data_IF_147298856319
#
_entry.id   IF_147298856319
#
_cell.length_a   1.000
_cell.length_b   1.000
_cell.length_c   1.000
_cell.angle_alpha   90.00
_cell.angle_beta   90.00
_cell.angle_gamma   90.00
#
_symmetry.space_group_name_H-M   'P 1'
#
loop_
_entity.id
_entity.type
_entity.pdbx_description
1 polymer ?
#
# COMPACT_ATOMS: atom_id res chain seq x y z
N UNK A 1 -34.24 41.49 -10.08
CA UNK A 1 -33.29 42.99 -10.67
C UNK A 1 -32.72 42.07 -11.77
N UNK A 2 -33.43 43.02 -12.67
CA UNK A 2 -33.14 42.26 -14.23
C UNK A 2 -31.70 43.62 -14.24
N UNK A 3 -30.77 43.11 -15.02
CA UNK A 3 -30.04 43.58 -15.79
C UNK A 3 -29.49 42.84 -17.51
N UNK A 4 -30.10 43.90 -18.36
CA UNK A 4 -30.30 43.38 -20.12
C UNK A 4 -29.18 43.34 -20.79
N UNK A 5 -28.98 42.37 -21.60
CA UNK A 5 -28.23 42.15 -22.63
C UNK A 5 -28.70 42.77 -23.71
N UNK A 6 -27.97 43.94 -24.47
CA UNK A 6 -28.46 44.55 -25.67
C UNK A 6 -27.14 44.23 -26.77
N UNK A 7 -28.04 43.62 -27.99
CA UNK A 7 -27.12 43.65 -29.14
C UNK A 7 -26.53 44.47 -30.00
N UNK A 8 -25.23 44.47 -30.27
CA UNK A 8 -24.74 45.29 -31.33
C UNK A 8 -24.59 44.44 -32.79
N UNK A 9 -25.16 44.55 -33.50
CA UNK A 9 -25.28 44.26 -35.03
C UNK A 9 -24.90 45.25 -35.49
N UNK A 10 -24.11 45.52 -36.67
CA UNK A 10 -23.73 46.44 -37.72
C UNK A 10 -22.81 47.13 -37.98
N UNK A 11 -21.68 46.40 -37.90
CA UNK A 11 -20.34 46.83 -38.68
C UNK A 11 -19.18 46.57 -39.50
N UNK A 12 -19.78 45.61 -40.13
CA UNK A 12 -18.58 44.66 -40.48
C UNK A 12 -19.45 44.37 -42.06
N UNK A 13 -20.36 45.11 -42.77
CA UNK A 13 -20.37 45.28 -43.80
C UNK A 13 -19.87 46.31 -45.35
N UNK A 14 -19.22 47.19 -44.54
CA UNK A 14 -18.25 48.42 -45.57
C UNK A 14 -16.76 47.97 -46.03
N UNK A 15 -16.36 47.03 -45.25
CA UNK A 15 -14.83 47.46 -45.35
C UNK A 15 -14.42 46.03 -46.43
N UNK A 16 -15.76 45.29 -47.20
CA UNK A 16 -15.41 44.29 -48.36
C UNK A 16 -15.78 45.32 -49.54
N UNK A 17 -16.03 45.86 -49.41
CA UNK A 17 -16.39 46.81 -51.04
C UNK A 17 -15.34 47.18 -51.78
N UNK A 18 -13.89 47.89 -51.08
CA UNK A 18 -13.24 48.42 -50.96
C UNK A 18 -11.80 47.83 -51.74
N UNK A 19 -12.28 46.68 -51.78
CA UNK A 19 -10.56 45.38 -52.11
C UNK A 19 -10.98 44.86 -53.63
N UNK A 20 -11.75 44.75 -54.24
CA UNK A 20 -11.94 43.71 -55.14
C UNK A 20 -11.75 45.03 -57.14
N UNK A 21 -11.68 46.21 -56.26
CA UNK A 21 -11.17 47.65 -57.38
C UNK A 21 -10.06 47.47 -57.87
N UNK A 22 -9.25 46.93 -56.98
CA UNK A 22 -7.31 47.04 -57.20
C UNK A 22 -7.00 45.87 -58.29
N UNK A 23 -7.64 44.93 -58.73
CA UNK A 23 -6.99 44.09 -59.64
C UNK A 23 -6.87 43.80 -60.85
N UNK A 24 -7.74 44.92 -61.29
CA UNK A 24 -7.83 45.54 -62.87
C UNK A 24 -7.13 46.19 -63.59
N UNK A 25 -5.72 46.10 -63.30
CA UNK A 25 -4.44 46.98 -64.20
C UNK A 25 -3.06 46.47 -64.22
N UNK A 26 -3.10 45.46 -65.69
CA UNK A 26 -2.05 45.79 -66.37
C UNK A 26 -1.76 44.68 -67.29
N UNK A 27 -1.88 45.16 -68.33
CA UNK A 27 -2.00 44.49 -69.72
C UNK A 27 -0.57 44.25 -70.07
N UNK A 28 0.15 43.01 -70.82
CA UNK A 28 1.05 42.84 -71.81
C UNK A 28 2.47 43.81 -71.81
N UNK A 29 3.69 43.00 -71.83
CA UNK A 29 4.53 43.16 -72.44
C UNK A 29 5.73 42.35 -72.11
N UNK A 30 5.33 41.98 -73.50
CA UNK A 30 6.63 40.57 -74.11
C UNK A 30 7.74 40.67 -73.94
N UNK A 31 8.84 40.11 -73.26
CA UNK A 31 10.24 40.07 -73.23
C UNK A 31 10.34 38.78 -73.01
N UNK A 32 10.88 37.84 -74.04
CA UNK A 32 11.84 37.25 -74.18
C UNK A 32 13.01 36.93 -73.05
N UNK A 33 13.11 36.54 -72.03
CA UNK A 33 13.96 36.35 -71.16
C UNK A 33 14.35 34.35 -71.75
N UNK A 34 15.49 34.29 -72.01
CA UNK A 34 16.00 33.40 -71.78
C UNK A 34 15.63 32.45 -70.88
N UNK A 35 15.13 31.22 -70.52
CA UNK A 35 15.72 30.37 -69.62
C UNK A 35 16.78 29.72 -69.91
N UNK A 36 17.68 29.73 -68.95
CA UNK A 36 19.21 29.08 -69.10
C UNK A 36 17.97 27.46 -67.93
N UNK A 37 18.27 26.79 -68.46
CA UNK A 37 17.96 25.25 -68.47
C UNK A 37 19.47 24.88 -67.50
N UNK A 38 18.73 25.20 -66.09
CA UNK A 38 19.89 24.31 -65.38
C UNK A 38 19.94 22.83 -65.56
N UNK A 39 21.27 22.58 -66.10
CA UNK A 39 21.37 21.52 -66.56
C UNK A 39 21.51 20.74 -65.39
N UNK A 40 21.22 20.15 -64.18
CA UNK A 40 21.73 19.57 -63.13
C UNK A 40 22.92 18.70 -63.80
N UNK A 41 24.22 19.31 -63.86
CA UNK A 41 25.09 18.92 -64.12
C UNK A 41 25.91 17.55 -62.69
N UNK A 42 24.94 16.45 -62.84
CA UNK A 42 25.04 15.38 -61.71
C UNK A 42 26.67 15.44 -61.95
N UNK A 43 27.72 15.98 -61.42
CA UNK A 43 29.21 16.09 -61.48
C UNK A 43 29.67 15.03 -60.51
N UNK A 44 29.52 13.71 -61.30
CA UNK A 44 30.60 12.52 -60.39
C UNK A 44 31.69 13.07 -59.94
N UNK A 45 32.30 13.21 -59.00
CA UNK A 45 33.37 13.45 -58.31
C UNK A 45 34.27 11.55 -58.68
N UNK A 46 35.02 11.42 -59.63
CA UNK A 46 35.76 9.98 -59.80
C UNK A 46 37.11 10.41 -59.28
N UNK A 47 37.69 9.64 -57.95
CA UNK A 47 38.59 9.93 -57.56
C UNK A 47 39.32 8.49 -57.76
N UNK A 48 40.80 8.75 -57.90
CA UNK A 48 41.91 7.51 -57.99
C UNK A 48 42.30 7.12 -56.82
N UNK A 49 42.36 5.65 -56.40
CA UNK A 49 42.84 5.17 -55.54
C UNK A 49 44.25 6.02 -54.48
N UNK A 50 44.70 6.63 -55.49
CA UNK A 50 45.99 7.38 -55.08
C UNK A 50 45.42 8.82 -54.53
N UNK A 51 44.36 9.20 -54.97
CA UNK A 51 43.89 10.78 -54.44
C UNK A 51 43.21 10.40 -53.42
N UNK A 52 42.28 9.18 -53.32
CA UNK A 52 41.86 8.92 -51.81
C UNK A 52 42.63 9.09 -50.83
N UNK A 53 44.18 7.70 -50.90
CA UNK A 53 45.33 7.95 -49.89
C UNK A 53 45.94 9.51 -49.53
N UNK A 54 45.79 10.19 -50.80
CA UNK A 54 46.49 11.30 -50.80
C UNK A 54 46.24 12.24 -49.82
N UNK A 55 44.79 12.31 -49.42
CA UNK A 55 43.58 13.06 -49.22
C UNK A 55 42.94 12.26 -47.74
N UNK A 56 43.34 11.06 -47.36
CA UNK A 56 43.16 10.62 -46.39
C UNK A 56 42.11 9.73 -46.21
N UNK A 57 41.05 9.96 -47.24
CA UNK A 57 39.66 9.57 -47.28
C UNK A 57 39.92 7.57 -47.08
N UNK A 58 39.51 7.57 -45.74
CA UNK A 58 39.34 5.84 -45.69
C UNK A 58 37.66 5.27 -45.99
N UNK A 59 37.75 4.47 -46.64
CA UNK A 59 35.61 3.67 -46.74
C UNK A 59 36.02 2.91 -46.04
N UNK A 60 34.65 2.98 -44.83
CA UNK A 60 34.40 2.09 -44.25
C UNK A 60 32.85 1.31 -44.49
N UNK A 61 33.03 0.27 -43.97
CA UNK A 61 31.20 -0.63 -44.07
C UNK A 61 30.64 0.24 -42.69
N UNK A 62 29.19 0.81 -43.22
CA UNK A 62 28.22 0.64 -42.29
C UNK A 62 28.04 -0.77 -41.53
N UNK A 63 28.29 -0.94 -40.56
CA UNK A 63 28.34 -2.18 -39.30
C UNK A 63 26.55 -1.53 -38.41
N UNK A 64 25.73 -2.56 -38.96
CA UNK A 64 24.21 -2.26 -37.96
C UNK A 64 24.42 -2.97 -36.81
N UNK A 65 24.54 -1.82 -35.79
CA UNK A 65 24.31 -2.16 -33.86
C UNK A 65 23.16 -1.86 -34.14
N UNK A 66 22.55 -3.16 -33.14
CA UNK A 66 21.32 -3.34 -31.98
C UNK A 66 21.69 -2.19 -31.47
N UNK A 67 21.40 -1.39 -31.28
CA UNK A 67 20.66 -0.31 -29.92
C UNK A 67 19.35 -0.17 -29.41
N UNK A 68 19.16 -0.39 -28.06
CA UNK A 68 18.73 -1.44 -27.48
C UNK A 68 18.22 0.25 -26.91
N UNK A 69 16.72 0.44 -26.39
CA UNK A 69 16.31 1.22 -25.77
C UNK A 69 16.62 0.99 -24.32
N UNK A 70 17.09 2.07 -23.48
CA UNK A 70 17.20 1.81 -22.14
C UNK A 70 16.25 2.69 -21.90
N UNK A 71 15.36 2.35 -20.64
CA UNK A 71 14.40 3.15 -19.69
C UNK A 71 14.94 3.06 -18.88
N UNK A 72 15.08 4.50 -17.85
CA UNK A 72 15.08 4.96 -16.75
C UNK A 72 13.89 5.36 -15.99
N UNK A 73 14.29 4.62 -14.78
CA UNK A 73 13.41 4.69 -13.96
C UNK A 73 13.65 5.27 -12.32
N UNK A 74 12.88 5.93 -11.58
CA UNK A 74 13.23 6.00 -10.04
C UNK A 74 12.33 5.58 -9.34
N UNK A 75 12.72 4.93 -8.29
CA UNK A 75 11.84 4.02 -7.36
C UNK A 75 12.21 3.96 -5.72
N UNK A 76 11.99 3.58 -5.48
CA UNK A 76 11.55 2.91 -3.56
C UNK A 76 12.06 1.32 -3.36
N UNK A 77 12.46 1.09 -2.34
CA UNK A 77 12.24 -0.43 -1.68
C UNK A 77 11.30 0.29 -0.54
N UNK A 78 10.35 -0.91 -1.22
CA UNK A 78 9.38 -0.89 -0.25
C UNK A 78 8.89 -2.25 0.30
N UNK A 79 8.26 -2.75 1.24
CA UNK A 79 7.76 -3.78 1.56
C UNK A 79 6.23 -4.21 1.24
N UNK A 80 5.43 -5.17 0.79
CA UNK A 80 4.40 -5.61 0.17
C UNK A 80 3.26 -5.06 1.97
N UNK A 81 1.99 -4.84 2.23
CA UNK A 81 1.29 -4.65 3.07
C UNK A 81 1.21 -5.42 4.20
N UNK A 82 1.09 -6.84 3.40
CA UNK A 82 0.80 -7.69 4.50
C UNK A 82 2.11 -8.53 5.07
N UNK A 83 3.16 -7.68 5.09
CA UNK A 83 4.68 -8.04 5.27
C UNK A 83 4.73 -6.60 6.17
N UNK A 84 4.37 -5.71 6.36
CA UNK A 84 4.52 -5.14 7.64
C UNK A 84 3.44 -5.19 9.05
N UNK A 85 3.78 -5.03 9.94
CA UNK A 85 2.44 -4.98 11.13
C UNK A 85 2.77 -3.59 12.16
N UNK A 86 1.93 -2.68 12.27
CA UNK A 86 1.72 -2.04 12.86
C UNK A 86 1.12 -2.21 14.53
N UNK A 87 1.75 -2.81 15.68
CA UNK A 87 1.36 -3.08 16.95
C UNK A 87 0.70 -2.07 17.41
N UNK A 88 -0.21 -2.32 17.77
CA UNK A 88 -1.34 -1.72 18.80
C UNK A 88 -1.94 -2.48 19.54
N UNK A 89 -2.49 -1.95 20.76
CA UNK A 89 -3.56 -2.85 21.91
C UNK A 89 -4.74 -2.64 21.31
N UNK A 90 -5.74 -4.27 21.91
CA UNK A 90 -7.01 -4.01 21.75
C UNK A 90 -7.41 -3.32 22.86
N UNK A 91 -7.09 -3.28 24.09
CA UNK A 91 -7.15 -2.06 24.92
C UNK A 91 -6.21 -1.19 25.60
N UNK A 92 -6.56 -0.22 25.94
CA UNK A 92 -5.75 1.09 26.17
C UNK A 92 -4.82 0.05 27.72
N UNK A 93 -3.99 0.79 27.72
CA UNK A 93 -3.23 0.38 29.08
C UNK A 93 -1.77 1.20 28.88
N UNK A 94 -1.09 1.15 30.07
CA UNK A 94 0.45 1.43 30.54
C UNK A 94 1.21 0.48 30.05
N UNK A 95 2.36 1.30 29.45
CA UNK A 95 3.35 0.63 28.75
C UNK A 95 4.13 0.50 30.22
N UNK A 96 4.77 -0.74 30.42
CA UNK A 96 5.80 -1.01 32.08
C UNK A 96 7.14 -1.05 31.05
N UNK A 97 7.51 -1.97 30.42
CA UNK A 97 8.92 -2.41 29.78
C UNK A 97 8.43 -2.71 28.09
N UNK A 98 9.85 -1.83 27.38
CA UNK A 98 9.93 -2.18 26.17
C UNK A 98 11.17 -2.43 25.58
N UNK A 99 11.05 -3.85 25.02
CA UNK A 99 12.35 -4.69 25.40
C UNK A 99 12.95 -4.94 23.59
N UNK A 100 12.30 -4.15 22.79
CA UNK A 100 12.99 -3.88 21.06
C UNK A 100 13.27 -2.17 20.68
N UNK A 101 14.27 -2.10 20.16
CA UNK A 101 14.58 -0.58 19.33
C UNK A 101 14.19 -0.73 18.14
N UNK A 102 14.60 0.60 17.84
CA UNK A 102 14.59 0.70 16.04
C UNK A 102 15.94 0.19 15.58
N UNK A 103 15.62 -0.65 14.37
CA UNK A 103 16.43 -1.15 13.97
C UNK A 103 16.83 -2.62 14.35
N UNK A 104 16.10 -3.38 15.18
CA UNK A 104 16.53 -4.60 16.10
C UNK A 104 15.39 -5.59 15.14
N UNK A 105 16.26 -6.86 15.35
CA UNK A 105 15.58 -7.59 14.62
C UNK A 105 14.70 -8.85 15.28
N UNK A 106 13.78 -9.11 15.32
CA UNK A 106 13.23 -9.45 15.69
C UNK A 106 12.33 -10.93 15.43
N UNK A 107 11.63 -12.16 16.08
CA UNK A 107 11.35 -13.91 15.72
C UNK A 107 10.14 -14.00 16.27
N UNK A 108 9.07 -14.68 15.17
CA UNK A 108 7.64 -14.75 15.43
C UNK A 108 7.65 -14.82 16.98
N UNK A 109 6.43 -14.26 17.67
CA UNK A 109 6.28 -14.82 19.64
C UNK A 109 7.55 -14.31 20.32
N UNK A 110 8.24 -13.54 19.66
CA UNK A 110 8.97 -12.51 20.88
C UNK A 110 8.82 -11.84 21.53
N UNK A 111 8.73 -11.78 22.79
CA UNK A 111 8.19 -10.29 23.60
C UNK A 111 8.64 -8.67 23.34
N UNK A 112 7.73 -8.41 22.50
CA UNK A 112 8.26 -6.86 22.41
C UNK A 112 7.91 -5.83 23.58
N UNK A 113 7.43 -5.72 24.18
CA UNK A 113 6.87 -4.63 25.20
C UNK A 113 5.81 -5.72 26.00
N UNK A 114 5.63 -5.01 27.48
CA UNK A 114 5.02 -5.77 28.37
C UNK A 114 4.14 -4.43 28.73
N UNK A 115 2.95 -4.56 29.25
CA UNK A 115 2.13 -3.60 29.26
C UNK A 115 0.90 -3.78 30.41
N UNK A 116 0.67 -2.92 31.20
CA UNK A 116 -0.84 -3.35 32.07
C UNK A 116 -2.04 -2.67 31.82
N UNK A 117 -3.25 -3.23 31.64
CA UNK A 117 -4.69 -3.15 31.60
C UNK A 117 -5.12 -2.86 32.72
N UNK A 118 -6.13 -1.97 33.01
CA UNK A 118 -6.98 -2.08 34.04
C UNK A 118 -8.27 -2.60 33.84
N UNK A 119 -9.00 -2.19 32.53
CA UNK A 119 -10.23 -3.03 32.06
C UNK A 119 -9.50 -4.35 31.77
N UNK A 120 -8.68 -4.96 30.92
CA UNK A 120 -8.63 -6.75 31.17
C UNK A 120 -7.92 -7.14 32.83
N UNK A 121 -7.93 -6.30 33.42
CA UNK A 121 -7.65 -7.22 34.52
C UNK A 121 -9.05 -7.16 35.83
N UNK A 122 -10.45 -5.73 35.29
CA UNK A 122 -11.83 -6.08 35.54
C UNK A 122 -12.15 -6.99 34.74
N UNK A 123 -12.01 -7.45 33.48
CA UNK A 123 -12.77 -9.08 32.82
C UNK A 123 -12.00 -10.01 33.47
N UNK A 124 -11.24 -10.21 33.88
CA UNK A 124 -10.38 -11.21 34.43
C UNK A 124 -11.54 -11.27 35.71
N UNK A 125 -11.51 -10.62 36.77
CA UNK A 125 -12.27 -10.92 37.66
C UNK A 125 -13.88 -10.71 37.29
N UNK A 126 -14.11 -10.04 36.53
CA UNK A 126 -16.12 -10.58 36.08
C UNK A 126 -15.93 -11.82 35.47
N UNK A 127 -14.79 -12.22 34.55
CA UNK A 127 -15.08 -13.86 34.04
C UNK A 127 -14.63 -14.87 35.22
N UNK A 128 -13.96 -14.35 36.18
CA UNK A 128 -14.15 -15.52 37.58
C UNK A 128 -15.42 -15.93 38.21
N UNK A 129 -15.75 -14.44 38.51
CA UNK A 129 -17.28 -14.38 39.01
C UNK A 129 -18.37 -15.23 38.22
N UNK A 130 -18.63 -14.60 36.84
CA UNK A 130 -19.24 -15.91 36.31
C UNK A 130 -19.10 -16.98 35.84
N UNK A 131 -17.86 -17.74 35.91
CA UNK A 131 -17.05 -18.78 36.10
C UNK A 131 -17.65 -19.49 37.53
N UNK A 132 -17.67 -18.61 38.42
CA UNK A 132 -17.97 -19.48 39.38
C UNK A 132 -19.26 -19.61 39.97
N UNK A 133 -20.61 -19.03 39.24
CA UNK A 133 -22.15 -19.13 39.22
C UNK A 133 -22.36 -20.19 38.31
N UNK A 134 -21.39 -20.56 37.31
CA UNK A 134 -21.86 -21.44 36.16
C UNK A 134 -21.43 -22.74 36.54
N UNK A 135 -21.11 -23.24 37.59
CA UNK A 135 -21.68 -24.98 38.08
C UNK A 135 -22.68 -25.18 39.15
N UNK A 136 -23.10 -24.20 39.75
CA UNK A 136 -24.15 -23.91 40.24
C UNK A 136 -25.71 -23.85 39.34
N UNK A 137 -25.54 -22.84 39.05
CA UNK A 137 -26.76 -22.16 37.28
C UNK A 137 -26.85 -23.95 36.39
N UNK A 138 -25.51 -24.80 35.89
CA UNK A 138 -25.82 -25.47 35.32
C UNK A 138 -26.39 -27.05 36.20
N UNK A 139 -25.82 -26.97 37.29
CA UNK A 139 -26.60 -28.24 38.33
C UNK A 139 -27.96 -27.75 38.36
N UNK A 140 -28.70 -26.89 38.68
CA UNK A 140 -29.93 -25.97 39.20
C UNK A 140 -30.60 -26.59 37.77
N UNK A 141 -30.18 -26.26 36.49
CA UNK A 141 -30.76 -25.99 35.01
C UNK A 141 -31.40 -27.76 34.73
N UNK A 142 -30.12 -28.63 35.18
CA UNK A 142 -30.29 -29.84 34.57
C UNK A 142 -31.50 -30.85 36.09
N UNK A 143 -31.56 -30.04 37.41
CA UNK A 143 -32.61 -30.77 38.60
C UNK A 143 -33.92 -29.98 38.30
N UNK A 144 -33.95 -28.75 37.68
CA UNK A 144 -35.09 -28.56 37.55
C UNK A 144 -35.83 -29.16 36.19
N UNK A 145 -34.98 -29.41 34.72
CA UNK A 145 -35.05 -30.63 34.01
C UNK A 145 -35.83 -31.39 34.57
N UNK A 146 -35.09 -32.39 34.84
CA UNK A 146 -35.40 -33.52 35.52
C UNK A 146 -36.68 -33.45 36.42
N UNK A 147 -37.01 -32.78 37.39
CA UNK A 147 -38.43 -32.40 37.85
C UNK A 147 -39.57 -31.95 36.72
N UNK A 148 -39.44 -31.80 35.83
CA UNK A 148 -40.56 -30.84 35.04
C UNK A 148 -40.68 -32.38 34.22
N UNK A 149 -39.59 -32.65 33.42
CA UNK A 149 -39.75 -34.27 32.86
C UNK A 149 -40.04 -35.19 33.27
N UNK A 150 -40.39 -35.69 34.93
CA UNK A 150 -41.04 -36.26 35.59
C UNK A 150 -42.45 -35.81 36.25
N UNK A 151 -42.89 -34.58 36.12
CA UNK A 151 -44.03 -33.80 36.02
C UNK A 151 -44.27 -33.62 37.69
N UNK A 152 -43.17 -33.43 38.42
CA UNK A 152 -42.76 -33.20 40.28
C UNK A 152 -42.82 -31.13 39.94
N UNK A 153 -42.13 -30.92 38.69
CA UNK A 153 -41.58 -29.63 38.78
C UNK A 153 -42.53 -28.76 37.79
N UNK A 154 -42.88 -26.85 38.39
CA UNK A 154 -43.25 -26.26 37.49
C UNK A 154 -42.82 -26.09 36.36
N UNK A 155 -43.28 -25.39 35.15
CA UNK A 155 -42.70 -24.96 33.61
C UNK A 155 -42.24 -23.86 34.34
N UNK A 156 -42.51 -22.88 34.68
CA UNK A 156 -42.07 -21.53 35.39
C UNK A 156 -40.48 -21.89 36.12
N UNK A 157 -40.11 -22.91 36.87
CA UNK A 157 -39.37 -23.50 37.62
C UNK A 157 -37.88 -23.42 36.74
N UNK A 158 -38.17 -24.38 35.52
CA UNK A 158 -37.77 -25.15 34.72
C UNK A 158 -37.36 -23.82 33.78
N UNK A 159 -38.25 -22.73 33.27
CA UNK A 159 -37.93 -22.13 32.69
C UNK A 159 -36.83 -20.93 32.98
N UNK A 160 -37.29 -20.40 34.34
CA UNK A 160 -36.17 -19.90 34.88
C UNK A 160 -34.61 -20.09 34.89
N UNK A 161 -34.80 -21.61 35.46
CA UNK A 161 -33.37 -21.98 35.37
C UNK A 161 -32.27 -22.34 34.05
N UNK A 162 -33.53 -22.88 33.15
CA UNK A 162 -32.99 -22.41 31.91
C UNK A 162 -32.59 -21.22 31.40
N UNK A 163 -33.77 -20.13 31.41
CA UNK A 163 -33.04 -18.92 31.36
C UNK A 163 -31.71 -18.28 31.95
N UNK A 164 -31.54 -18.63 33.18
CA UNK A 164 -30.63 -18.09 34.24
C UNK A 164 -28.99 -19.13 33.98
N UNK A 165 -28.74 -20.32 33.20
CA UNK A 165 -28.23 -20.95 32.84
C UNK A 165 -27.72 -20.72 31.41
N UNK A 166 -28.39 -20.12 30.19
CA UNK A 166 -28.39 -20.01 28.97
C UNK A 166 -27.46 -18.28 29.18
N UNK A 167 -28.00 -17.53 29.78
CA UNK A 167 -27.59 -16.24 30.05
C UNK A 167 -26.17 -16.35 30.79
N UNK A 168 -26.07 -16.99 31.41
CA UNK A 168 -24.76 -17.30 32.53
C UNK A 168 -23.91 -17.78 31.19
N UNK A 169 -23.72 -18.86 30.48
CA UNK A 169 -23.01 -19.70 29.09
C UNK A 169 -22.80 -18.54 28.35
N UNK A 170 -23.70 -17.78 27.80
CA UNK A 170 -23.43 -16.82 26.73
C UNK A 170 -22.17 -15.51 27.19
N UNK A 171 -22.33 -15.39 28.84
CA UNK A 171 -21.69 -13.97 29.34
C UNK A 171 -20.22 -14.60 29.64
N UNK A 172 -20.47 -16.14 29.84
CA UNK A 172 -18.85 -16.35 30.13
C UNK A 172 -17.84 -16.40 28.63
N UNK A 173 -18.74 -16.85 28.04
CA UNK A 173 -18.57 -17.20 26.38
C UNK A 173 -17.78 -16.01 25.87
N UNK A 174 -18.52 -14.37 26.19
CA UNK A 174 -18.16 -13.45 25.56
C UNK A 174 -16.84 -12.78 26.52
N UNK A 175 -16.82 -12.95 27.78
CA UNK A 175 -16.08 -13.04 28.37
C UNK A 175 -14.26 -13.46 27.80
N UNK A 176 -14.92 -14.55 27.88
CA UNK A 176 -13.69 -15.51 27.28
C UNK A 176 -13.13 -14.92 26.21
N UNK A 177 -13.76 -14.70 25.17
CA UNK A 177 -13.23 -14.10 23.67
C UNK A 177 -12.97 -12.60 24.07
N UNK A 178 -12.94 -11.93 24.77
CA UNK A 178 -12.73 -10.58 24.95
C UNK A 178 -11.09 -10.26 25.68
N UNK A 179 -10.78 -11.89 26.85
CA UNK A 179 -9.94 -12.27 27.24
C UNK A 179 -8.46 -12.94 26.66
N UNK A 180 -9.14 -13.60 25.54
CA UNK A 180 -8.42 -13.78 24.63
C UNK A 180 -7.80 -13.02 23.62
N UNK A 181 -8.68 -11.87 23.43
CA UNK A 181 -8.26 -11.01 22.14
C UNK A 181 -7.15 -10.07 23.15
N UNK A 182 -7.17 -9.82 24.12
CA UNK A 182 -5.98 -9.31 25.33
C UNK A 182 -4.72 -10.59 25.33
N UNK A 183 -4.71 -11.52 24.71
CA UNK A 183 -3.63 -12.17 25.22
C UNK A 183 -3.33 -12.75 26.15
N UNK A 184 -4.82 -13.02 27.20
CA UNK A 184 -4.57 -13.04 28.61
C UNK A 184 -4.34 -15.11 28.42
N UNK A 185 -3.69 -15.68 29.21
CA UNK A 185 -3.77 -16.99 29.36
C UNK A 185 -5.17 -17.70 30.43
N UNK A 186 -5.61 -18.26 29.51
CA UNK A 186 -7.00 -18.61 30.02
C UNK A 186 -7.11 -19.87 31.18
N UNK A 187 -5.81 -20.54 30.90
CA UNK A 187 -5.27 -21.75 31.77
C UNK A 187 -5.23 -21.23 32.94
N UNK A 188 -4.34 -20.19 33.51
CA UNK A 188 -3.88 -19.81 34.59
C UNK A 188 -5.43 -18.89 35.13
N UNK A 189 -5.88 -18.29 34.38
CA UNK A 189 -6.71 -17.19 34.58
C UNK A 189 -8.20 -18.48 35.12
N UNK A 190 -8.48 -19.62 34.04
CA UNK A 190 -9.13 -20.31 34.89
C UNK A 190 -8.87 -20.97 36.45
N UNK A 191 -7.69 -20.91 36.83
CA UNK A 191 -7.26 -21.85 38.17
C UNK A 191 -6.90 -20.59 39.22
N UNK A 192 -7.61 -19.15 38.69
CA UNK A 192 -8.12 -18.50 39.78
C UNK A 192 -6.92 -17.51 39.92
N UNK A 193 -6.01 -17.04 39.23
CA UNK A 193 -5.14 -16.33 38.97
C UNK A 193 -4.91 -15.36 38.11
N UNK A 194 -5.18 -14.28 38.44
CA UNK A 194 -5.21 -13.02 37.59
C UNK A 194 -3.71 -12.68 37.19
N UNK A 195 -3.62 -12.38 35.75
CA UNK A 195 -2.31 -11.59 35.42
C UNK A 195 -3.04 -10.14 35.12
N UNK A 196 -1.73 -9.39 35.69
CA UNK A 196 -1.49 -7.83 35.76
C UNK A 196 -0.95 -7.64 34.72
N UNK A 197 -0.23 -8.26 34.22
CA UNK A 197 0.57 -7.41 33.00
C UNK A 197 0.23 -8.67 31.67
N UNK A 198 0.29 -8.21 30.61
CA UNK A 198 0.34 -8.68 29.01
C UNK A 198 1.75 -8.91 28.18
N UNK A 199 2.03 -9.57 27.78
CA UNK A 199 2.53 -9.25 26.90
C UNK A 199 2.86 -8.81 25.10
N UNK A 200 2.56 -7.97 24.65
CA UNK A 200 2.98 -7.97 23.42
C UNK A 200 4.07 -8.67 22.62
N UNK A 201 3.78 -9.54 21.87
CA UNK A 201 4.50 -10.07 20.95
C UNK A 201 4.40 -9.89 19.64
N UNK A 202 5.47 -10.34 18.79
CA UNK A 202 5.82 -10.06 17.45
C UNK A 202 4.98 -10.77 16.41
N UNK A 203 4.57 -11.02 15.85
CA UNK A 203 3.40 -11.67 14.74
C UNK A 203 4.13 -12.50 13.78
N UNK A 204 5.10 -11.75 13.49
CA UNK A 204 6.13 -12.34 12.45
C UNK A 204 7.46 -12.07 12.78
N UNK A 205 8.64 -13.08 11.85
CA UNK A 205 9.82 -12.56 12.41
C UNK A 205 10.15 -11.45 11.15
N UNK A 206 11.08 -9.96 11.66
CA UNK A 206 11.28 -8.78 11.22
C UNK A 206 12.45 -7.97 12.07
N UNK A 207 12.11 -6.61 10.92
CA UNK A 207 12.90 -5.44 12.24
C UNK A 207 12.11 -4.58 12.05
N UNK A 208 12.19 -4.21 13.45
CA UNK A 208 11.65 -3.00 14.01
C UNK A 208 11.62 -1.70 13.20
N UNK A 209 11.17 -1.16 13.06
CA UNK A 209 11.16 0.32 12.03
C UNK A 209 11.37 1.32 12.63
N UNK A 210 10.17 1.46 14.23
CA UNK A 210 9.81 2.24 14.51
C UNK A 210 9.15 2.26 16.00
N UNK A 211 9.63 2.38 17.02
CA UNK A 211 9.18 2.68 17.91
C UNK A 211 8.28 3.98 18.75
N UNK A 212 7.41 4.15 18.77
CA UNK A 212 6.96 5.12 19.27
C UNK A 212 6.23 5.13 20.51
N UNK A 213 6.13 4.00 20.82
CA UNK A 213 5.88 4.11 22.86
C UNK A 213 7.15 4.73 23.67
N UNK A 214 6.15 4.75 24.51
CA UNK A 214 7.31 5.27 25.85
C UNK A 214 6.99 4.37 27.45
N UNK A 215 7.80 3.78 27.48
CA UNK A 215 7.60 3.66 28.94
C UNK A 215 7.13 4.64 30.04
N UNK A 216 5.94 4.32 30.66
CA UNK A 216 5.06 4.73 31.92
C UNK A 216 4.08 5.71 30.88
N UNK A 217 4.17 5.42 29.94
CA UNK A 217 2.56 5.89 29.06
C UNK A 217 1.85 5.32 29.07
N UNK A 218 0.48 6.58 29.00
CA UNK A 218 -0.86 5.28 28.79
C UNK A 218 -1.08 5.21 27.01
N UNK A 219 -1.43 4.31 26.85
CA UNK A 219 -1.67 3.89 25.28
C UNK A 219 -3.04 3.81 24.76
N UNK A 220 -3.76 4.52 24.28
CA UNK A 220 -5.21 3.93 23.58
C UNK A 220 -5.08 2.83 22.34
N UNK A 221 -6.39 2.46 22.35
CA UNK A 221 -6.33 0.99 21.49
C UNK A 221 -6.03 1.50 19.94
N UNK A 222 -5.92 2.69 19.55
CA UNK A 222 -5.83 3.12 18.49
C UNK A 222 -4.65 3.80 17.93
N UNK A 223 -3.68 3.51 19.05
CA UNK A 223 -2.19 4.28 19.08
C UNK A 223 -1.41 3.17 18.50
N UNK A 224 -0.42 3.64 17.20
CA UNK A 224 0.85 2.26 17.02
C UNK A 224 1.97 2.51 17.65
N UNK A 225 2.01 1.82 18.31
CA UNK A 225 3.28 1.29 19.29
C UNK A 225 4.06 1.18 18.92
N UNK A 226 4.56 0.14 17.95
CA UNK A 226 5.82 -0.01 17.12
C UNK A 226 5.71 -0.57 15.39
N UNK A 227 6.74 -0.46 14.57
CA UNK A 227 6.29 -1.35 13.12
C UNK A 227 7.13 -2.19 13.02
N UNK A 228 6.84 -3.26 12.78
CA UNK A 228 7.33 -4.33 11.92
C UNK A 228 7.56 -4.40 10.77
N UNK A 229 8.49 -4.61 9.96
CA UNK A 229 8.46 -5.34 8.73
C UNK A 229 9.40 -6.24 8.37
N UNK A 230 8.72 -7.12 7.21
CA UNK A 230 9.60 -8.40 6.99
C UNK A 230 10.34 -8.31 5.58
N UNK A 231 11.90 -8.00 5.55
CA UNK A 231 12.59 -7.33 4.89
C UNK A 231 12.87 -8.44 3.67
N UNK A 232 12.24 -9.72 4.06
CA UNK A 232 12.75 -10.70 3.00
C UNK A 232 11.74 -10.68 1.40
N UNK A 233 10.75 -10.14 2.08
CA UNK A 233 9.79 -9.61 1.02
C UNK A 233 10.04 -8.49 0.43
N UNK A 234 10.73 -8.05 0.56
CA UNK A 234 11.62 -6.15 -0.23
C UNK A 234 11.27 -6.43 -1.44
N UNK A 235 10.48 -5.32 -2.03
CA UNK A 235 10.33 -5.13 -3.33
C UNK A 235 10.98 -3.27 -3.68
N UNK A 236 11.58 -3.62 -4.86
CA UNK A 236 11.47 -2.02 -5.36
C UNK A 236 10.13 -1.79 -6.69
N UNK A 237 9.83 -0.80 -6.07
CA UNK A 237 8.52 0.02 -6.73
C UNK A 237 8.89 0.84 -7.76
N UNK A 238 9.02 0.95 -8.72
CA UNK A 238 9.25 1.73 -10.30
C UNK A 238 8.05 2.53 -10.81
N UNK A 239 8.80 3.81 -10.68
CA UNK A 239 7.78 4.64 -11.63
C UNK A 239 8.02 4.80 -12.70
N UNK A 240 7.42 4.57 -14.02
CA UNK A 240 7.43 4.97 -15.25
C UNK A 240 6.55 5.72 -16.45
N UNK A 241 6.94 6.40 -17.02
CA UNK A 241 6.01 7.35 -18.15
C UNK A 241 5.38 5.81 -18.81
N UNK A 242 4.22 6.44 -18.60
CA UNK A 242 3.70 5.20 -20.13
C UNK A 242 3.74 4.94 -21.06
N UNK A 243 4.60 6.20 -21.89
CA UNK A 243 4.96 5.64 -23.05
C UNK A 243 6.00 4.64 -23.11
N UNK A 244 6.64 4.38 -22.04
CA UNK A 244 7.30 2.96 -21.61
C UNK A 244 7.07 1.94 -21.88
N UNK A 245 5.40 1.68 -21.32
CA UNK A 245 5.23 0.61 -20.71
C UNK A 245 5.05 -0.90 -21.79
N UNK A 246 4.80 0.12 -22.70
CA UNK A 246 4.72 -0.94 -24.05
C UNK A 246 6.16 -1.79 -24.55
N UNK A 247 7.02 -1.33 -23.79
CA UNK A 247 8.65 -1.85 -23.76
C UNK A 247 9.13 -2.83 -22.18
N UNK A 248 7.85 -2.74 -21.48
CA UNK A 248 8.00 -3.36 -20.54
C UNK A 248 7.18 -5.04 -20.32
N UNK A 249 7.93 -5.80 -19.79
CA UNK A 249 7.36 -7.48 -19.96
C UNK A 249 8.21 -7.84 -18.40
N UNK A 250 6.77 -8.88 -17.94
CA UNK A 250 6.94 -9.24 -16.56
C UNK A 250 8.18 -10.61 -16.78
N UNK A 251 8.94 -10.98 -15.62
CA UNK A 251 9.87 -11.39 -15.95
C UNK A 251 11.68 -10.84 -16.16
N UNK A 252 11.15 -9.60 -16.96
CA UNK A 252 12.44 -8.86 -17.89
C UNK A 252 13.39 -8.42 -16.46
N UNK A 253 14.33 -8.77 -16.56
CA UNK A 253 15.98 -8.25 -15.95
C UNK A 253 15.52 -7.17 -16.17
N UNK A 254 15.82 -6.19 -15.06
CA UNK A 254 15.85 -4.76 -14.47
C UNK A 254 17.61 -4.84 -13.49
N UNK A 255 18.77 -3.38 -13.82
CA UNK A 255 19.26 -3.32 -12.61
C UNK A 255 18.99 -2.14 -12.30
N UNK A 256 19.08 -2.21 -11.46
CA UNK A 256 18.86 -1.47 -9.95
C UNK A 256 20.19 -0.65 -9.48
N UNK A 257 20.27 0.79 -9.22
CA UNK A 257 21.07 1.33 -8.92
C UNK A 257 21.11 2.07 -7.57
N UNK A 258 21.24 1.54 -6.53
CA UNK A 258 21.21 2.34 -5.29
C UNK A 258 22.58 3.72 -4.71
N UNK A 259 21.64 4.77 -5.09
CA UNK A 259 22.32 6.47 -4.60
C UNK A 259 23.19 6.49 -3.66
N UNK A 260 22.98 5.78 -2.35
CA UNK A 260 23.80 5.86 -1.27
C UNK A 260 24.99 4.79 -1.34
N UNK A 261 24.93 3.60 -1.47
CA UNK A 261 25.83 2.58 -1.45
C UNK A 261 26.73 2.14 -2.70
N UNK A 262 26.19 2.91 -4.04
CA UNK A 262 27.30 2.72 -5.20
C UNK A 262 26.90 1.40 -5.56
N UNK A 263 26.12 0.60 -4.94
CA UNK A 263 25.83 -0.85 -5.52
C UNK A 263 24.90 -0.78 -6.61
N UNK A 264 24.81 -2.03 -7.25
CA UNK A 264 23.84 -2.68 -7.84
C UNK A 264 23.76 -3.93 -8.19
N UNK A 265 22.50 -3.86 -8.15
CA UNK A 265 21.46 -5.28 -7.89
C UNK A 265 20.69 -5.69 -9.28
N UNK A 266 20.32 -7.00 -10.00
CA UNK A 266 19.87 -7.10 -10.58
C UNK A 266 18.59 -7.56 -10.04
N UNK A 267 17.54 -7.59 -10.73
CA UNK A 267 16.02 -7.55 -10.26
C UNK A 267 15.32 -8.02 -11.47
N UNK A 268 13.78 -8.99 -11.27
CA UNK A 268 12.95 -9.15 -12.32
C UNK A 268 11.87 -8.41 -12.39
N UNK A 269 11.02 -8.09 -13.00
CA UNK A 269 9.83 -6.89 -13.32
C UNK A 269 8.93 -8.31 -12.98
N UNK A 270 8.27 -8.06 -11.71
CA UNK A 270 7.45 -8.82 -11.17
C UNK A 270 5.93 -9.00 -11.46
N UNK A 271 5.22 -7.30 -11.50
CA UNK A 271 4.35 -7.05 -11.65
C UNK A 271 4.65 -5.56 -12.27
N UNK A 272 3.93 -5.36 -13.03
CA UNK A 272 2.85 -3.97 -13.91
C UNK A 272 1.69 -3.21 -13.87
N UNK A 273 2.06 -2.62 -12.60
CA UNK A 273 0.59 -1.80 -12.62
C UNK A 273 0.20 -1.23 -13.45
N UNK A 274 -1.17 -0.61 -14.02
CA UNK A 274 -1.64 0.32 -14.58
C UNK A 274 -2.49 1.60 -13.84
N UNK A 275 -1.75 2.13 -13.05
CA UNK A 275 -2.68 3.67 -12.61
C UNK A 275 -2.15 4.32 -13.32
N UNK A 276 -3.82 5.02 -13.51
CA UNK A 276 -4.61 6.23 -14.45
C UNK A 276 -4.31 7.47 -14.02
#
# INVERSE_FOLDING_TARGET
>A
MDTKITPMKTSFFLLNSLFVLLLLSCSSQDQEANAAKETKVNKQLKLSSKQLHTLGIEMGSLQQINMGLSVFANGVIDVPPQNKSNIAMPFGGYIKKINVLDGMQVQKGQILMVVEHPEVIQLQQEYLEVQGQAEYLAADYERQKELYQKEAGSAKNYQQAKSAYMVNKAKLSGLAMKLEMANVNMNTLRNGQIERTQNIRSPFAGVITKVTANVGAFAEPKDNLLEIIDLKHAHAELTVYEKYLSFLQKDQLVKLQFVDMHTTATAKIYLIGREI
#
